data_IF_316328667227
#
_entry.id   IF_316328667227
#
_cell.length_a   1.000
_cell.length_b   1.000
_cell.length_c   1.000
_cell.angle_alpha   90.00
_cell.angle_beta   90.00
_cell.angle_gamma   90.00
#
_symmetry.space_group_name_H-M   'P 1'
#
loop_
_entity.id
_entity.type
_entity.pdbx_description
1 polymer ?
#
# COMPACT_ATOMS: atom_id res chain seq x y z
N UNK A 1 -66.87 -21.41 -55.62
CA UNK A 1 -67.23 -20.52 -54.76
C UNK A 1 -66.52 -20.01 -53.38
N UNK A 2 -66.03 -19.41 -52.93
CA UNK A 2 -65.85 -19.12 -51.89
C UNK A 2 -64.10 -18.89 -51.07
N UNK A 3 -63.68 -18.12 -51.34
CA UNK A 3 -62.61 -16.91 -50.62
C UNK A 3 -62.78 -17.14 -49.58
N UNK A 4 -62.04 -17.33 -48.38
CA UNK A 4 -61.31 -16.28 -46.84
C UNK A 4 -60.70 -17.58 -46.29
N UNK A 5 -59.48 -17.46 -45.89
CA UNK A 5 -58.68 -17.87 -44.82
C UNK A 5 -57.27 -16.95 -44.67
N UNK A 6 -58.28 -15.91 -43.88
CA UNK A 6 -57.81 -15.05 -42.21
C UNK A 6 -56.28 -15.07 -42.53
N UNK A 7 -55.50 -14.13 -42.77
CA UNK A 7 -54.37 -13.43 -42.05
C UNK A 7 -54.28 -13.78 -41.17
N UNK A 8 -52.99 -14.26 -40.34
CA UNK A 8 -52.27 -14.03 -38.65
C UNK A 8 -51.65 -12.88 -38.82
N UNK A 9 -52.02 -12.30 -37.89
CA UNK A 9 -51.37 -11.07 -37.26
C UNK A 9 -50.12 -11.13 -36.73
N UNK A 10 -49.20 -11.27 -37.05
CA UNK A 10 -47.56 -10.74 -37.09
C UNK A 10 -47.34 -10.43 -35.99
N UNK A 11 -47.37 -11.06 -34.89
CA UNK A 11 -46.69 -11.08 -33.12
C UNK A 11 -45.23 -10.49 -33.21
N UNK A 12 -45.27 -9.13 -33.68
CA UNK A 12 -43.94 -8.47 -33.21
C UNK A 12 -43.54 -8.65 -31.94
N UNK A 13 -42.40 -10.11 -31.54
CA UNK A 13 -41.86 -10.28 -30.14
C UNK A 13 -41.23 -8.68 -29.77
N UNK A 14 -41.31 -8.19 -28.51
CA UNK A 14 -40.73 -6.87 -27.82
C UNK A 14 -38.93 -7.36 -27.91
N UNK A 15 -38.14 -6.02 -28.21
CA UNK A 15 -37.23 -6.00 -28.01
C UNK A 15 -36.90 -6.14 -26.81
N UNK A 16 -35.72 -7.28 -26.47
CA UNK A 16 -35.35 -7.48 -25.15
C UNK A 16 -33.69 -6.40 -24.98
N UNK A 17 -34.34 -5.32 -24.43
CA UNK A 17 -33.53 -4.08 -23.51
C UNK A 17 -32.69 -5.11 -22.95
N UNK A 18 -31.30 -4.99 -23.58
CA UNK A 18 -30.49 -5.91 -22.40
C UNK A 18 -29.47 -4.59 -21.21
N UNK A 19 -29.98 -5.04 -20.16
CA UNK A 19 -29.84 -4.16 -18.76
C UNK A 19 -28.04 -4.60 -18.42
N UNK A 20 -27.72 -6.06 -19.90
CA UNK A 20 -25.92 -6.36 -19.00
C UNK A 20 -25.28 -5.23 -19.66
N UNK A 21 -25.46 -4.30 -20.48
CA UNK A 21 -24.72 -3.74 -21.11
C UNK A 21 -24.49 -2.20 -19.80
N UNK A 22 -25.40 -1.63 -19.45
CA UNK A 22 -25.31 -0.55 -18.70
C UNK A 22 -24.39 -0.98 -17.40
N UNK A 23 -24.47 -2.68 -17.00
CA UNK A 23 -24.06 -3.14 -15.93
C UNK A 23 -22.73 -3.23 -15.57
N UNK A 24 -22.04 -3.68 -16.96
CA UNK A 24 -20.67 -3.90 -17.67
C UNK A 24 -19.97 -2.87 -17.76
N UNK A 25 -20.73 -1.84 -18.27
CA UNK A 25 -20.46 -0.11 -18.12
C UNK A 25 -19.59 0.68 -16.79
N UNK A 26 -20.80 0.16 -16.10
CA UNK A 26 -20.71 0.58 -14.56
C UNK A 26 -19.27 -0.69 -13.43
N UNK A 27 -19.74 -1.65 -13.99
CA UNK A 27 -18.40 -2.56 -13.48
C UNK A 27 -16.89 -1.85 -13.87
N UNK A 28 -16.64 -1.88 -15.13
CA UNK A 28 -15.36 -0.88 -15.47
C UNK A 28 -15.15 -0.12 -14.96
N UNK A 29 -15.94 1.30 -14.51
CA UNK A 29 -15.77 2.11 -14.20
C UNK A 29 -15.46 2.30 -12.92
N UNK A 30 -16.12 0.98 -12.52
CA UNK A 30 -15.49 0.87 -10.51
C UNK A 30 -14.22 0.56 -10.76
N UNK A 31 -13.69 -0.55 -11.56
CA UNK A 31 -12.42 -1.42 -11.78
C UNK A 31 -11.85 0.07 -11.66
N UNK A 32 -11.62 0.61 -12.43
CA UNK A 32 -11.05 1.73 -12.86
C UNK A 32 -10.57 2.82 -12.01
N UNK A 33 -11.97 3.06 -11.32
CA UNK A 33 -11.61 3.79 -10.06
C UNK A 33 -11.29 3.20 -8.70
N UNK A 34 -11.09 1.71 -8.55
CA UNK A 34 -9.78 1.16 -7.69
C UNK A 34 -8.65 0.86 -7.81
N UNK A 35 -8.55 0.87 -9.59
CA UNK A 35 -6.88 0.68 -9.69
C UNK A 35 -6.30 2.05 -9.30
N UNK A 36 -7.00 2.87 -9.99
CA UNK A 36 -5.89 4.77 -9.82
C UNK A 36 -5.83 5.00 -8.23
N UNK A 37 -7.40 4.86 -7.60
CA UNK A 37 -7.07 5.01 -6.29
C UNK A 37 -6.28 3.95 -4.96
N UNK A 38 -6.42 2.52 -5.45
CA UNK A 38 -4.82 1.96 -5.36
C UNK A 38 -4.14 2.39 -5.40
N UNK A 39 -3.81 2.52 -6.29
CA UNK A 39 -2.41 3.15 -7.26
C UNK A 39 -1.46 4.41 -6.40
N UNK A 40 -2.64 5.51 -6.57
CA UNK A 40 -2.58 6.59 -5.65
C UNK A 40 -1.84 6.14 -4.13
N UNK A 41 -2.60 5.46 -3.63
CA UNK A 41 -2.55 5.21 -1.95
C UNK A 41 -1.24 4.46 -1.68
N UNK A 42 -1.25 4.08 -2.86
CA UNK A 42 -0.11 3.14 -2.36
C UNK A 42 1.49 3.39 -3.14
N UNK A 43 1.17 4.57 -4.20
CA UNK A 43 2.22 5.63 -4.36
C UNK A 43 3.11 6.60 -3.30
N UNK A 44 1.60 7.28 -2.70
CA UNK A 44 1.63 7.84 -1.66
C UNK A 44 2.73 7.67 -0.17
N UNK A 45 1.91 6.52 0.20
CA UNK A 45 3.14 5.23 1.39
C UNK A 45 4.31 5.13 1.00
N UNK A 46 4.65 4.88 -0.11
CA UNK A 46 5.80 4.25 -0.36
C UNK A 46 7.17 5.40 -0.55
N UNK A 47 6.03 6.66 -1.46
CA UNK A 47 7.00 7.68 -1.71
C UNK A 47 7.26 8.97 0.06
N UNK A 48 6.26 8.65 0.60
CA UNK A 48 5.90 9.95 1.28
C UNK A 48 6.39 9.34 2.84
N UNK A 49 5.99 8.33 3.10
CA UNK A 49 6.11 7.25 4.89
C UNK A 49 7.22 6.74 4.14
N UNK A 50 7.48 5.91 3.11
CA UNK A 50 8.72 5.11 3.46
C UNK A 50 10.33 6.05 3.43
N UNK A 51 10.02 7.48 2.66
CA UNK A 51 11.11 8.27 2.32
C UNK A 51 11.32 8.75 3.95
N UNK A 52 10.15 9.41 4.68
CA UNK A 52 10.44 9.76 6.16
C UNK A 52 11.19 8.72 7.07
N UNK A 53 10.86 7.24 6.61
CA UNK A 53 11.54 6.33 7.27
C UNK A 53 12.79 6.00 6.93
N UNK A 54 13.61 6.49 5.86
CA UNK A 54 14.77 6.77 5.57
C UNK A 54 16.02 8.00 5.52
N UNK A 55 15.21 9.05 5.79
CA UNK A 55 16.10 10.15 6.15
C UNK A 55 15.33 10.73 7.68
N UNK A 56 15.76 10.27 8.83
CA UNK A 56 14.80 10.35 9.91
C UNK A 56 15.12 11.49 10.21
N UNK A 57 16.53 12.12 10.11
CA UNK A 57 17.09 13.59 10.46
C UNK A 57 16.60 14.82 10.20
N UNK A 58 15.49 14.39 8.73
CA UNK A 58 14.55 15.31 8.27
C UNK A 58 13.20 15.57 8.80
N UNK A 59 12.64 14.37 9.55
CA UNK A 59 11.48 14.47 10.50
C UNK A 59 11.07 14.92 11.57
N UNK A 60 12.32 15.47 12.52
CA UNK A 60 11.87 16.66 13.56
C UNK A 60 11.57 17.48 12.99
N UNK A 61 12.31 18.48 12.28
CA UNK A 61 12.21 19.79 11.42
C UNK A 61 11.15 19.44 10.98
N UNK A 62 10.55 19.18 10.00
CA UNK A 62 9.29 18.72 8.83
C UNK A 62 8.15 18.92 9.98
N UNK A 63 8.36 17.75 10.93
CA UNK A 63 6.86 17.83 12.03
C UNK A 63 6.76 18.67 12.79
N UNK A 64 7.83 19.42 13.30
CA UNK A 64 7.74 20.85 14.00
C UNK A 64 7.33 22.13 13.14
N UNK A 65 7.87 21.95 11.86
CA UNK A 65 7.57 23.45 11.04
C UNK A 65 5.99 22.75 10.74
N UNK A 66 5.25 21.45 10.37
CA UNK A 66 3.91 21.54 10.16
C UNK A 66 2.87 21.88 11.90
N UNK A 67 3.36 21.59 12.70
CA UNK A 67 2.78 22.12 13.90
C UNK A 67 2.88 23.46 14.11
N UNK A 68 3.95 23.90 14.05
CA UNK A 68 4.23 25.85 14.24
C UNK A 68 2.93 26.34 12.95
N UNK A 69 2.91 25.91 11.88
CA UNK A 69 1.79 26.51 11.33
C UNK A 69 0.26 25.95 11.66
N UNK A 70 -0.42 24.92 12.11
CA UNK A 70 -1.16 24.28 12.21
C UNK A 70 -1.89 24.67 13.56
N UNK A 71 -1.01 25.17 14.45
CA UNK A 71 -1.12 25.49 15.87
C UNK A 71 -0.71 27.09 16.32
N UNK A 72 -0.11 27.72 15.57
CA UNK A 72 0.71 28.91 15.62
C UNK A 72 1.63 28.91 16.52
N UNK A 73 2.50 27.70 16.77
CA UNK A 73 3.18 28.10 17.61
C UNK A 73 4.42 28.85 17.69
N UNK A 74 4.75 29.84 18.85
CA UNK A 74 5.92 31.25 19.16
C UNK A 74 6.94 30.24 18.83
N UNK A 75 8.12 31.06 18.50
CA UNK A 75 9.60 30.32 17.77
C UNK A 75 10.07 29.60 19.32
N UNK A 76 9.54 30.27 20.29
CA UNK A 76 9.96 29.49 21.53
C UNK A 76 9.39 28.27 21.79
N UNK A 77 8.31 27.98 21.23
CA UNK A 77 7.43 26.88 21.22
C UNK A 77 7.69 25.92 20.56
N UNK A 78 7.89 26.27 19.33
CA UNK A 78 8.72 25.73 18.01
C UNK A 78 9.84 24.92 18.49
N UNK A 79 10.52 25.57 18.86
CA UNK A 79 12.03 25.22 19.69
C UNK A 79 12.23 24.30 20.57
N UNK A 80 11.16 24.60 21.20
CA UNK A 80 10.88 23.09 22.72
C UNK A 80 10.59 21.96 22.05
N UNK A 81 9.27 21.95 21.13
CA UNK A 81 9.06 21.10 20.26
C UNK A 81 9.54 20.08 19.48
N UNK A 82 10.75 21.00 18.88
CA UNK A 82 12.28 20.24 17.87
C UNK A 82 12.82 19.65 18.72
N UNK A 83 13.39 19.98 20.24
CA UNK A 83 13.94 19.41 21.27
C UNK A 83 13.28 18.00 21.44
N UNK A 84 12.06 18.15 22.04
CA UNK A 84 11.33 16.70 21.93
C UNK A 84 11.22 16.08 21.00
N UNK A 85 10.85 16.56 19.73
CA UNK A 85 11.17 15.28 18.41
C UNK A 85 12.30 15.03 18.60
N UNK A 86 13.62 15.47 18.53
CA UNK A 86 14.79 15.02 18.45
C UNK A 86 14.96 13.66 19.52
N UNK A 87 15.13 14.26 20.63
CA UNK A 87 14.85 13.13 21.68
C UNK A 87 14.23 11.76 21.59
N UNK A 88 13.30 12.21 21.25
CA UNK A 88 12.59 10.56 20.88
C UNK A 88 12.77 9.76 19.40
N UNK A 89 13.04 11.11 18.60
CA UNK A 89 14.28 10.37 17.30
C UNK A 89 15.25 9.20 18.18
N UNK A 90 16.10 9.82 19.00
CA UNK A 90 17.48 9.27 19.20
C UNK A 90 16.27 7.94 19.82
N UNK A 91 15.67 8.43 20.67
CA UNK A 91 15.33 7.01 21.73
C UNK A 91 14.96 6.10 20.97
N UNK A 92 13.78 6.29 19.89
CA UNK A 92 13.41 5.28 18.89
C UNK A 92 14.50 5.07 17.87
N UNK A 93 15.81 5.24 17.69
CA UNK A 93 16.56 4.65 16.81
C UNK A 93 17.59 3.97 17.54
N UNK A 94 17.64 4.17 19.32
CA UNK A 94 18.87 3.08 20.26
C UNK A 94 17.79 2.20 20.16
N UNK A 95 16.74 2.07 20.67
CA UNK A 95 15.56 1.04 19.89
C UNK A 95 15.90 0.41 19.31
N UNK A 96 15.84 0.36 18.24
CA UNK A 96 15.88 -0.07 16.65
C UNK A 96 17.70 -0.91 16.76
N UNK A 97 18.43 -0.17 17.00
CA UNK A 97 19.51 -0.73 16.61
C UNK A 97 20.03 -1.42 18.17
N UNK A 98 18.90 -1.98 19.52
CA UNK A 98 19.24 -3.09 20.03
C UNK A 98 18.13 -4.25 19.41
N UNK A 99 16.77 -3.86 19.15
CA UNK A 99 16.57 -4.96 18.73
C UNK A 99 16.47 -5.71 17.26
N UNK A 100 17.44 -4.88 16.72
CA UNK A 100 17.69 -5.85 14.83
C UNK A 100 18.75 -6.52 15.17
N UNK A 101 18.93 -7.23 15.91
CA UNK A 101 19.70 -8.38 15.75
C UNK A 101 19.34 -9.61 15.62
N UNK A 102 18.14 -9.23 17.18
CA UNK A 102 17.05 -10.27 17.58
C UNK A 102 15.99 -10.18 16.04
N UNK A 103 15.89 -8.90 15.29
CA UNK A 103 15.10 -9.16 14.17
C UNK A 103 16.08 -10.28 13.33
N UNK A 104 17.33 -9.67 12.91
CA UNK A 104 17.94 -10.68 12.19
C UNK A 104 17.72 -12.06 12.32
N UNK A 105 18.35 -12.43 13.76
CA UNK A 105 18.13 -14.14 13.94
C UNK A 105 17.03 -14.72 13.85
N UNK A 106 15.87 -14.11 14.03
CA UNK A 106 14.36 -14.40 13.69
C UNK A 106 14.47 -14.74 12.17
N UNK A 107 14.54 -13.48 11.34
CA UNK A 107 14.87 -13.67 9.73
C UNK A 107 15.84 -14.91 9.46
N UNK A 108 16.48 -14.80 10.09
CA UNK A 108 17.51 -16.04 9.47
C UNK A 108 16.93 -17.25 9.99
N UNK A 109 16.33 -17.52 10.88
CA UNK A 109 15.70 -18.99 11.82
C UNK A 109 14.32 -19.12 10.94
N UNK A 110 13.52 -19.02 10.15
CA UNK A 110 12.41 -18.70 9.39
C UNK A 110 13.20 -18.83 7.77
N UNK A 111 14.03 -18.29 7.03
CA UNK A 111 14.82 -18.85 6.18
C UNK A 111 15.46 -19.99 6.19
N UNK A 112 15.88 -20.21 6.94
CA UNK A 112 16.16 -22.02 7.14
C UNK A 112 15.13 -22.91 7.32
N UNK A 113 14.16 -22.36 8.45
CA UNK A 113 12.82 -23.39 8.44
C UNK A 113 11.99 -23.57 7.25
N UNK A 114 11.91 -22.52 6.52
CA UNK A 114 11.36 -22.69 5.09
C UNK A 114 12.55 -23.25 3.99
N UNK A 115 13.31 -22.99 4.15
CA UNK A 115 14.14 -24.10 2.95
C UNK A 115 14.59 -25.64 3.54
N UNK A 116 13.97 -25.81 4.64
CA UNK A 116 14.55 -27.10 4.89
C UNK A 116 13.60 -28.22 3.94
N UNK A 117 11.97 -27.46 4.03
CA UNK A 117 11.14 -28.21 3.16
C UNK A 117 10.69 -28.07 1.56
N UNK A 118 11.58 -27.51 1.06
CA UNK A 118 11.65 -26.81 0.10
C UNK A 118 12.49 -27.49 -1.07
N UNK A 119 12.01 -28.04 -2.45
CA UNK A 119 13.50 -28.54 -3.39
C UNK A 119 14.16 -27.28 -3.67
N UNK A 120 15.38 -28.04 -4.38
CA UNK A 120 16.14 -26.81 -4.13
C UNK A 120 16.26 -25.48 -5.13
N UNK A 121 15.30 -26.15 -6.23
CA UNK A 121 14.84 -25.05 -7.40
C UNK A 121 13.57 -24.15 -6.40
N UNK A 122 12.92 -24.53 -5.79
CA UNK A 122 12.04 -23.72 -4.48
C UNK A 122 12.82 -22.69 -3.85
N UNK A 123 14.11 -23.28 -3.45
CA UNK A 123 14.89 -22.21 -2.26
C UNK A 123 15.67 -20.84 -3.15
N UNK A 124 15.96 -21.68 -4.23
CA UNK A 124 16.50 -20.60 -4.95
C UNK A 124 15.59 -19.39 -5.26
N UNK A 125 14.59 -19.77 -5.70
CA UNK A 125 13.33 -18.74 -5.87
C UNK A 125 12.64 -18.07 -4.86
N UNK A 126 13.05 -18.66 -3.72
CA UNK A 126 12.78 -18.53 -1.71
C UNK A 126 13.43 -17.13 -2.20
N UNK A 127 15.09 -17.46 -2.05
CA UNK A 127 16.14 -16.62 -1.58
C UNK A 127 15.91 -15.02 -2.30
N UNK A 128 15.93 -15.04 -3.47
CA UNK A 128 15.48 -13.75 -4.25
C UNK A 128 14.02 -13.14 -3.52
N UNK A 129 13.64 -13.90 -3.60
CA UNK A 129 12.01 -12.88 -2.99
C UNK A 129 12.54 -12.77 -1.26
N UNK A 130 13.19 -13.30 -0.61
CA UNK A 130 13.43 -13.28 1.06
C UNK A 130 14.66 -12.45 1.27
N UNK A 131 15.29 -11.84 0.42
CA UNK A 131 16.38 -10.85 0.45
C UNK A 131 15.77 -9.54 -0.26
N UNK A 132 14.55 -9.66 -0.66
CA UNK A 132 14.07 -8.17 -0.98
C UNK A 132 12.82 -7.96 0.40
N UNK A 133 12.53 -8.66 0.79
CA UNK A 133 11.71 -8.79 2.03
C UNK A 133 12.29 -8.50 3.22
N UNK A 134 13.28 -8.74 3.28
CA UNK A 134 14.57 -8.39 4.55
C UNK A 134 14.53 -6.90 4.16
N UNK A 135 15.26 -6.57 3.42
CA UNK A 135 15.68 -4.84 3.16
C UNK A 135 14.17 -4.01 3.59
N UNK A 136 13.25 -5.09 2.97
CA UNK A 136 12.05 -3.70 3.75
C UNK A 136 11.63 -3.87 4.97
N UNK A 137 11.53 -4.92 5.61
CA UNK A 137 11.35 -5.05 7.65
C UNK A 137 12.83 -4.82 8.33
N UNK A 138 13.91 -4.58 7.65
CA UNK A 138 15.09 -4.44 8.16
C UNK A 138 16.11 -3.37 7.07
N UNK A 139 15.53 -2.14 7.06
CA UNK A 139 16.20 -1.51 6.49
C UNK A 139 17.62 -0.62 7.09
N UNK A 140 18.31 -0.67 6.73
CA UNK A 140 19.69 0.15 6.91
C UNK A 140 19.72 0.93 8.19
N UNK A 141 20.57 0.75 9.13
CA UNK A 141 20.56 2.15 9.96
C UNK A 141 21.47 3.09 9.16
N UNK A 142 20.40 4.72 9.25
CA UNK A 142 21.17 5.38 9.34
C UNK A 142 22.62 6.09 9.43
#
# INVERSE_FOLDING_TARGET
>A
MNENTESMPATLAPPRRSWIRPLISGLIILFCGIIIGGATVLWFISSHVLEGLRTPEIVPQRLTNVMQHRLNLTPEQADRVLEIHNKYLERFLERRRQARPNIEKELDALQAEINAVLTPEQAEKWDKRFSRFRSLVLPPLP
#
